data_IF_229803546819
#
_entry.id   IF_229803546819
#
_cell.length_a   1.000
_cell.length_b   1.000
_cell.length_c   1.000
_cell.angle_alpha   90.00
_cell.angle_beta   90.00
_cell.angle_gamma   90.00
#
_symmetry.space_group_name_H-M   'P 1'
#
loop_
_entity.id
_entity.type
_entity.pdbx_description
1 polymer ?
#
# COMPACT_ATOMS: atom_id res chain seq x y z
N UNK A 1 1.67 24.04 -16.32
CA UNK A 1 2.76 24.01 -16.58
C UNK A 1 2.65 24.45 -17.94
N UNK A 2 3.79 24.72 -18.50
CA UNK A 2 4.27 25.69 -19.55
C UNK A 2 4.16 24.53 -21.03
N UNK A 3 2.80 25.00 -21.66
CA UNK A 3 2.45 24.54 -22.87
C UNK A 3 4.00 24.21 -23.76
N UNK A 4 4.84 25.13 -23.86
CA UNK A 4 5.86 25.30 -25.24
C UNK A 4 7.06 24.46 -24.22
N UNK A 5 7.20 24.02 -23.17
CA UNK A 5 7.83 23.28 -22.75
C UNK A 5 7.57 21.81 -22.94
N UNK A 6 6.38 21.65 -22.44
CA UNK A 6 5.86 20.29 -22.67
C UNK A 6 5.43 19.61 -24.22
N UNK A 7 5.46 20.47 -25.39
CA UNK A 7 5.27 20.28 -26.56
C UNK A 7 6.54 20.55 -27.35
N UNK A 8 7.92 20.53 -26.15
CA UNK A 8 9.41 20.58 -26.96
C UNK A 8 10.05 19.08 -26.70
N UNK A 9 9.19 17.89 -26.40
CA UNK A 9 9.54 16.12 -26.74
C UNK A 9 9.19 15.97 -25.08
N UNK A 10 9.28 14.54 -25.30
CA UNK A 10 9.14 13.48 -24.24
C UNK A 10 9.48 13.82 -23.02
N UNK A 11 10.92 14.10 -23.22
CA UNK A 11 11.73 14.37 -21.97
C UNK A 11 11.75 15.78 -21.43
N UNK A 12 10.63 16.60 -21.62
CA UNK A 12 10.35 18.06 -20.76
C UNK A 12 10.39 17.67 -19.47
N UNK A 13 9.92 17.34 -18.98
CA UNK A 13 10.22 16.62 -17.36
C UNK A 13 11.63 16.99 -16.69
N UNK A 14 12.34 17.02 -17.73
CA UNK A 14 13.85 16.89 -17.00
C UNK A 14 14.18 18.51 -17.28
N UNK A 15 13.15 19.28 -17.49
CA UNK A 15 13.78 20.70 -16.89
C UNK A 15 11.91 21.29 -17.18
N UNK A 16 11.52 20.86 -15.99
CA UNK A 16 9.97 21.68 -16.02
C UNK A 16 9.85 23.05 -15.87
N UNK A 17 8.99 23.15 -16.55
CA UNK A 17 8.64 24.66 -16.27
C UNK A 17 6.83 24.95 -15.56
N UNK A 18 7.03 25.14 -14.41
CA UNK A 18 5.88 25.29 -13.72
C UNK A 18 5.62 26.36 -13.02
N UNK A 19 4.51 26.43 -12.29
CA UNK A 19 4.23 27.36 -11.25
C UNK A 19 4.08 27.44 -10.28
N UNK A 20 4.52 26.36 -9.36
CA UNK A 20 4.63 26.32 -8.27
C UNK A 20 5.73 26.72 -7.25
N UNK A 21 5.53 26.53 -6.29
CA UNK A 21 6.40 27.39 -4.85
C UNK A 21 8.09 27.12 -4.97
N UNK A 22 7.96 25.62 -5.95
CA UNK A 22 9.56 25.47 -5.81
C UNK A 22 9.93 25.28 -7.36
N UNK A 23 11.29 25.50 -8.01
CA UNK A 23 11.40 25.17 -9.25
C UNK A 23 12.87 24.52 -9.43
N UNK A 24 13.34 23.13 -10.08
CA UNK A 24 14.05 22.49 -10.05
C UNK A 24 15.15 23.24 -10.71
N UNK A 25 16.44 23.25 -9.34
CA UNK A 25 17.86 23.62 -9.62
C UNK A 25 18.71 22.87 -10.30
N UNK A 26 18.38 21.81 -9.79
CA UNK A 26 19.32 20.76 -9.97
C UNK A 26 19.16 19.11 -10.07
N UNK A 27 19.29 18.31 -11.22
CA UNK A 27 19.00 17.00 -11.02
C UNK A 27 20.44 16.05 -11.58
N UNK A 28 20.82 15.04 -10.30
CA UNK A 28 21.78 14.02 -10.69
C UNK A 28 20.49 13.58 -10.92
N UNK A 29 20.64 12.13 -11.59
CA UNK A 29 20.29 10.69 -11.61
C UNK A 29 20.88 9.68 -10.06
N UNK A 30 19.70 9.37 -9.81
CA UNK A 30 20.61 8.28 -8.69
C UNK A 30 21.05 9.08 -7.66
N UNK A 31 21.35 10.29 -7.60
CA UNK A 31 21.56 10.77 -6.61
C UNK A 31 21.21 12.40 -5.35
N UNK A 32 20.33 12.81 -6.12
CA UNK A 32 20.40 14.61 -6.21
C UNK A 32 19.04 14.76 -6.52
N UNK A 33 17.95 15.45 -6.15
CA UNK A 33 17.08 16.44 -6.69
C UNK A 33 17.05 17.71 -5.88
N UNK A 34 17.10 18.84 -6.10
CA UNK A 34 17.70 20.12 -5.77
C UNK A 34 16.35 20.92 -6.30
N UNK A 35 15.59 21.28 -5.71
CA UNK A 35 14.41 22.08 -5.89
C UNK A 35 14.93 23.61 -5.34
N UNK A 36 14.56 25.10 -5.38
CA UNK A 36 14.76 25.79 -5.36
C UNK A 36 13.50 26.70 -5.28
N UNK A 37 12.89 27.67 -4.53
CA UNK A 37 12.19 28.57 -4.16
C UNK A 37 12.35 29.56 -5.33
N UNK A 38 10.15 29.28 -5.80
CA UNK A 38 10.06 29.82 -6.87
C UNK A 38 10.26 31.41 -6.29
N UNK A 39 10.52 32.36 -6.51
CA UNK A 39 10.75 33.96 -6.55
C UNK A 39 9.60 34.88 -6.57
N UNK A 40 9.12 34.17 -7.96
CA UNK A 40 7.87 34.74 -8.47
C UNK A 40 6.63 33.99 -8.41
N UNK A 41 6.80 33.13 -7.42
CA UNK A 41 5.22 32.19 -7.16
C UNK A 41 4.33 33.12 -6.67
N UNK A 42 3.03 33.02 -6.82
CA UNK A 42 1.75 33.94 -7.11
C UNK A 42 1.00 34.48 -5.48
N UNK A 43 1.48 33.19 -4.78
CA UNK A 43 1.39 32.42 -3.31
C UNK A 43 2.09 33.28 -2.07
N UNK A 44 1.79 33.23 -1.35
CA UNK A 44 3.06 32.72 0.05
C UNK A 44 4.23 32.15 -0.47
N UNK A 45 5.62 32.61 -0.87
CA UNK A 45 6.54 32.43 -0.87
C UNK A 45 6.86 30.99 0.69
N UNK A 46 7.31 29.88 0.12
CA UNK A 46 7.77 28.94 0.72
C UNK A 46 8.85 29.85 1.97
N UNK A 47 8.83 28.95 3.15
CA UNK A 47 9.59 29.18 3.98
C UNK A 47 11.18 28.70 3.96
N UNK A 48 11.52 27.38 3.58
CA UNK A 48 12.62 26.84 3.28
C UNK A 48 13.10 27.68 1.27
N UNK A 49 14.36 27.51 1.36
CA UNK A 49 15.04 28.36 0.00
C UNK A 49 15.05 27.05 -0.99
N UNK A 50 15.50 25.52 -0.46
CA UNK A 50 15.68 24.74 -1.12
C UNK A 50 14.93 23.56 -0.69
N UNK A 51 14.54 22.82 -1.14
CA UNK A 51 14.45 21.23 -0.78
C UNK A 51 14.87 20.75 -1.73
N UNK A 52 15.86 19.33 -0.77
CA UNK A 52 16.85 18.41 -1.33
C UNK A 52 16.52 17.05 -1.41
N UNK A 53 15.88 16.41 -2.05
CA UNK A 53 15.67 15.01 -2.16
C UNK A 53 16.63 14.27 -2.56
N UNK A 54 17.27 13.46 -1.57
CA UNK A 54 18.41 12.74 -1.61
C UNK A 54 18.23 11.08 -2.57
N UNK A 55 18.66 10.65 -3.45
CA UNK A 55 17.85 9.67 -4.08
C UNK A 55 18.67 8.46 -3.82
N UNK A 56 19.53 8.57 -2.78
CA UNK A 56 20.66 7.23 -2.66
C UNK A 56 20.35 6.08 -1.28
N UNK A 57 20.60 5.27 -1.43
CA UNK A 57 20.03 4.47 -0.38
C UNK A 57 20.71 4.94 1.10
N UNK A 58 20.05 4.15 2.07
CA UNK A 58 20.53 4.49 3.79
C UNK A 58 19.08 4.15 3.98
N UNK A 59 19.44 4.01 5.35
CA UNK A 59 18.33 3.84 7.01
C UNK A 59 17.85 5.23 7.15
N UNK A 60 16.41 5.59 6.34
CA UNK A 60 16.16 6.84 6.72
C UNK A 60 15.72 7.16 7.74
N UNK A 61 15.80 6.69 8.93
CA UNK A 61 15.97 7.12 10.16
C UNK A 61 16.98 7.55 11.14
N UNK A 62 18.16 6.44 10.68
CA UNK A 62 19.59 6.81 11.20
C UNK A 62 20.12 7.98 10.46
N UNK A 63 19.68 8.85 8.76
CA UNK A 63 19.43 9.59 8.23
C UNK A 63 19.06 11.24 9.18
N UNK A 64 17.80 10.82 9.67
CA UNK A 64 17.52 11.91 10.36
C UNK A 64 17.68 12.52 11.54
N UNK A 65 18.61 10.97 12.42
CA UNK A 65 18.92 11.43 13.85
C UNK A 65 20.86 11.95 13.69
N UNK A 66 21.57 11.46 13.08
CA UNK A 66 22.29 12.38 12.08
C UNK A 66 22.29 13.58 11.24
N UNK A 67 21.52 13.97 11.64
CA UNK A 67 21.13 15.57 10.39
C UNK A 67 21.32 15.43 9.56
N UNK A 68 21.06 14.34 8.50
CA UNK A 68 21.50 14.39 6.78
C UNK A 68 20.22 14.07 6.25
N UNK A 69 19.31 14.13 6.84
CA UNK A 69 17.26 14.36 6.37
C UNK A 69 16.87 15.06 7.55
N UNK A 70 15.65 16.30 6.97
CA UNK A 70 15.14 17.21 8.00
C UNK A 70 13.58 16.36 8.18
N UNK A 71 13.61 15.20 7.25
CA UNK A 71 12.21 14.75 7.69
C UNK A 71 12.20 13.30 6.83
N UNK A 72 11.75 12.01 7.66
CA UNK A 72 11.49 10.74 7.11
C UNK A 72 10.01 10.37 7.68
N UNK A 73 9.98 8.86 7.47
CA UNK A 73 8.48 8.34 8.02
C UNK A 73 9.49 7.43 8.81
N UNK A 74 8.46 7.31 9.94
CA UNK A 74 8.29 5.78 10.76
C UNK A 74 8.20 4.91 10.17
N UNK A 75 9.32 3.58 10.11
CA UNK A 75 9.10 2.40 9.43
C UNK A 75 8.29 1.23 10.98
N UNK A 76 7.92 0.23 10.60
CA UNK A 76 7.72 -0.61 11.38
C UNK A 76 8.88 -0.55 12.75
N UNK A 77 10.09 -1.06 12.45
CA UNK A 77 11.45 -1.24 12.71
C UNK A 77 11.84 -0.25 14.41
N UNK A 78 11.35 1.05 14.03
CA UNK A 78 11.12 2.18 14.86
C UNK A 78 9.86 2.58 16.04
N UNK A 79 8.10 2.05 15.18
CA UNK A 79 7.60 2.38 15.71
C UNK A 79 7.57 2.87 17.07
N UNK A 80 7.97 1.61 18.21
CA UNK A 80 7.98 1.45 19.19
C UNK A 80 9.19 2.09 20.07
N UNK A 81 9.85 2.32 19.44
CA UNK A 81 10.94 3.53 19.67
C UNK A 81 10.52 4.96 19.61
N UNK A 82 9.84 4.94 18.58
CA UNK A 82 9.17 6.20 18.52
C UNK A 82 8.21 6.95 19.34
N UNK A 83 7.26 5.43 19.48
CA UNK A 83 6.26 5.78 20.08
C UNK A 83 6.47 5.97 21.87
N UNK A 84 7.67 5.67 22.20
CA UNK A 84 8.26 5.84 23.59
C UNK A 84 8.27 7.24 24.00
N UNK A 85 7.51 7.71 25.28
CA UNK A 85 7.39 9.21 25.37
C UNK A 85 8.77 9.45 26.06
N UNK A 86 9.39 8.72 26.52
CA UNK A 86 10.70 8.74 27.43
C UNK A 86 11.97 9.29 26.22
N UNK A 87 11.84 8.90 25.41
CA UNK A 87 12.44 9.21 23.54
C UNK A 87 12.24 10.42 23.30
N UNK A 88 13.63 11.04 22.88
CA UNK A 88 13.50 12.67 22.19
C UNK A 88 12.35 12.47 20.93
N UNK A 89 12.51 11.62 19.76
CA UNK A 89 12.08 11.47 18.85
C UNK A 89 10.73 11.55 19.37
N UNK A 90 9.89 11.08 20.18
CA UNK A 90 8.47 10.92 20.06
C UNK A 90 7.71 12.77 20.28
N UNK A 91 8.64 13.66 20.46
CA UNK A 91 7.96 15.27 21.00
C UNK A 91 8.55 15.56 19.19
N UNK A 92 9.59 14.67 18.29
CA UNK A 92 8.61 15.39 17.03
C UNK A 92 8.43 14.41 16.18
N UNK A 93 7.65 13.28 16.52
CA UNK A 93 6.58 12.32 15.67
C UNK A 93 5.74 13.14 15.70
N UNK A 94 5.02 13.59 14.15
CA UNK A 94 3.68 14.26 13.53
C UNK A 94 2.95 12.98 13.13
N UNK A 95 2.06 12.95 13.64
CA UNK A 95 0.51 11.65 12.98
C UNK A 95 -0.23 12.95 12.43
N UNK A 96 -0.34 12.24 11.09
CA UNK A 96 -1.58 12.82 10.02
C UNK A 96 -2.60 11.73 9.31
N UNK A 97 -3.82 11.86 9.29
CA UNK A 97 -4.95 11.14 8.40
C UNK A 97 -4.06 11.17 7.15
N UNK A 98 -4.19 9.72 6.61
CA UNK A 98 -3.77 9.82 5.49
C UNK A 98 -4.92 9.34 4.86
N UNK A 99 -5.36 9.08 3.35
CA UNK A 99 -6.51 8.79 2.60
C UNK A 99 -5.53 7.82 1.74
N UNK A 100 -5.60 6.74 2.72
CA UNK A 100 -4.96 4.84 2.24
C UNK A 100 -5.46 3.85 2.47
N UNK A 101 -5.44 2.50 1.70
CA UNK A 101 -5.80 1.61 2.12
C UNK A 101 -4.29 0.75 1.85
N UNK A 102 -4.28 -0.13 2.42
CA UNK A 102 -3.33 -1.49 2.27
C UNK A 102 -4.21 -2.71 2.53
N UNK A 103 -3.45 -3.47 1.77
CA UNK A 103 -4.56 -4.77 1.33
C UNK A 103 -3.88 -5.98 1.02
N UNK A 104 -4.42 -6.76 1.59
CA UNK A 104 -3.69 -8.66 0.66
C UNK A 104 -5.10 -9.04 -0.33
N UNK A 105 -4.21 -8.58 -1.75
CA UNK A 105 -5.18 -9.01 -2.67
C UNK A 105 -5.67 -10.53 -2.94
N UNK A 106 -6.66 -10.85 -4.09
CA UNK A 106 -6.92 -12.43 -4.40
C UNK A 106 -6.68 -11.89 -6.00
N UNK A 107 -5.93 -13.00 -6.97
CA UNK A 107 -6.56 -12.66 -8.12
C UNK A 107 -7.48 -13.84 -8.36
N UNK A 108 -8.33 -13.23 -8.92
CA UNK A 108 -10.02 -14.35 -8.40
C UNK A 108 -10.16 -14.66 -9.86
N UNK A 109 -9.46 -14.93 -11.15
CA UNK A 109 -9.13 -15.74 -12.02
C UNK A 109 -8.51 -17.49 -11.86
N UNK A 110 -7.59 -17.29 -10.30
CA UNK A 110 -6.84 -17.94 -10.69
C UNK A 110 -7.15 -19.13 -9.76
N UNK A 111 -7.09 -20.53 -9.29
CA UNK A 111 -7.12 -21.29 -8.65
C UNK A 111 -6.50 -21.28 -7.47
N UNK A 112 -6.77 -21.27 -5.47
CA UNK A 112 -8.55 -21.53 -5.64
C UNK A 112 -8.95 -20.37 -5.32
N UNK A 113 -8.78 -19.11 -5.84
CA UNK A 113 -9.44 -18.09 -5.25
C UNK A 113 -10.72 -17.39 -5.91
N UNK A 114 -10.48 -18.19 -7.52
CA UNK A 114 -11.74 -18.17 -8.28
C UNK A 114 -12.84 -18.86 -7.16
N UNK A 115 -12.77 -18.94 -6.02
CA UNK A 115 -14.11 -19.62 -5.66
C UNK A 115 -13.48 -18.96 -4.27
N UNK A 116 -15.44 -17.70 -3.86
CA UNK A 116 -15.57 -16.58 -3.00
C UNK A 116 -15.12 -17.80 -1.86
N UNK A 117 -15.34 -18.81 -1.97
CA UNK A 117 -15.82 -19.23 -0.43
C UNK A 117 -14.19 -19.51 0.44
N UNK A 118 -13.24 -20.05 -0.69
CA UNK A 118 -11.68 -19.69 -0.23
C UNK A 118 -11.36 -18.01 0.24
N UNK A 119 -11.53 -17.10 -0.45
CA UNK A 119 -11.43 -16.17 -0.58
C UNK A 119 -11.96 -15.58 1.16
N UNK A 120 -13.33 -15.78 1.54
CA UNK A 120 -13.83 -15.53 2.79
C UNK A 120 -13.08 -16.36 3.68
N UNK A 121 -12.58 -17.36 3.51
CA UNK A 121 -12.07 -18.72 4.43
C UNK A 121 -10.44 -17.74 4.93
N UNK A 122 -9.86 -17.12 3.42
CA UNK A 122 -8.77 -16.77 3.90
C UNK A 122 -8.76 -14.90 4.96
N UNK A 123 -9.66 -14.36 4.60
CA UNK A 123 -10.21 -13.70 5.77
C UNK A 123 -10.67 -13.77 7.11
N UNK A 124 -11.16 -14.91 7.03
CA UNK A 124 -12.09 -14.80 8.64
C UNK A 124 -10.62 -15.19 9.16
N UNK A 125 -9.65 -16.50 8.35
CA UNK A 125 -8.57 -16.67 8.97
C UNK A 125 -7.44 -15.74 9.56
N UNK A 126 -7.49 -14.70 9.46
CA UNK A 126 -7.20 -13.53 10.00
C UNK A 126 -7.44 -12.47 11.43
N UNK A 127 -6.73 -12.43 12.26
CA UNK A 127 -7.21 -11.47 13.13
C UNK A 127 -5.89 -10.07 13.01
N UNK A 128 -7.19 -9.29 12.02
CA UNK A 128 -6.64 -7.95 11.63
C UNK A 128 -6.50 -6.88 13.48
N UNK A 129 -7.36 -7.33 14.23
CA UNK A 129 -6.91 -6.61 15.64
C UNK A 129 -5.44 -6.84 16.33
N UNK A 130 -5.38 -8.00 16.22
CA UNK A 130 -3.80 -8.54 16.69
C UNK A 130 -3.35 -8.25 16.02
N UNK A 131 -3.55 -8.24 14.56
CA UNK A 131 -1.99 -8.28 13.53
C UNK A 131 -1.81 -6.08 13.98
N UNK A 132 -2.46 -5.27 13.88
CA UNK A 132 -2.43 -4.19 14.41
C UNK A 132 -1.73 -3.95 15.90
N UNK A 133 -1.87 -4.05 16.78
CA UNK A 133 -1.48 -4.29 17.91
C UNK A 133 -0.43 -4.78 18.12
N UNK A 134 -0.20 -5.95 17.52
CA UNK A 134 1.55 -6.61 17.52
C UNK A 134 2.14 -6.15 16.68
N UNK A 135 1.86 -6.01 15.09
CA UNK A 135 2.53 -5.25 13.82
C UNK A 135 2.79 -4.09 13.99
N UNK A 136 1.91 -3.01 14.17
CA UNK A 136 1.76 -1.73 13.95
C UNK A 136 2.01 -1.04 15.26
N UNK A 137 1.57 -1.54 16.00
CA UNK A 137 1.65 -1.42 17.71
C UNK A 137 0.21 0.00 17.81
N UNK A 138 -0.86 -0.11 16.92
CA UNK A 138 -1.91 0.72 17.16
C UNK A 138 -1.75 1.72 16.40
N UNK A 139 -0.45 1.76 15.28
CA UNK A 139 -0.53 3.42 14.63
C UNK A 139 -1.67 3.27 13.45
N UNK A 140 -2.43 2.12 13.10
CA UNK A 140 -2.88 2.14 11.65
C UNK A 140 -4.36 1.73 12.16
N UNK A 141 -5.43 1.81 11.36
CA UNK A 141 -6.47 1.40 11.71
C UNK A 141 -7.25 0.17 10.87
N UNK A 142 -8.48 -0.62 11.58
CA UNK A 142 -8.90 -1.64 10.91
C UNK A 142 -9.40 -0.95 9.80
N UNK A 143 -9.13 -1.63 8.26
CA UNK A 143 -10.06 -1.72 7.44
C UNK A 143 -11.15 -2.75 7.20
N UNK A 144 -12.25 -2.12 7.13
CA UNK A 144 -13.73 -3.14 7.00
C UNK A 144 -14.26 -3.04 5.70
N UNK A 145 -13.63 -1.82 4.94
CA UNK A 145 -13.68 -1.44 3.31
C UNK A 145 -12.73 -1.21 2.57
N UNK A 146 -13.06 -0.70 1.41
CA UNK A 146 -12.00 -0.10 0.91
C UNK A 146 -11.56 1.41 0.97
N UNK A 147 -12.69 1.76 0.94
CA UNK A 147 -12.67 3.37 1.27
C UNK A 147 -11.92 3.65 2.45
N UNK A 148 -10.74 4.61 2.95
CA UNK A 148 -10.69 5.12 3.80
C UNK A 148 -11.73 6.09 4.89
N UNK A 149 -11.19 6.14 6.10
CA UNK A 149 -12.10 6.95 7.05
C UNK A 149 -11.62 8.38 6.30
N UNK A 150 -12.86 9.26 6.35
CA UNK A 150 -12.46 10.86 5.65
C UNK A 150 -13.08 10.92 4.29
N UNK A 151 -12.77 9.39 3.50
CA UNK A 151 -13.16 9.58 1.88
C UNK A 151 -14.81 9.43 1.50
N UNK A 152 -15.26 10.50 1.30
CA UNK A 152 -16.59 10.63 0.56
C UNK A 152 -17.27 9.00 0.10
N UNK A 153 -18.47 8.61 1.02
CA UNK A 153 -18.74 7.19 0.83
C UNK A 153 -17.99 6.21 1.86
N UNK A 154 -17.44 6.56 2.46
CA UNK A 154 -16.92 5.93 3.77
C UNK A 154 -17.96 6.00 4.80
N UNK A 155 -18.65 4.98 5.18
CA UNK A 155 -19.52 4.33 6.26
C UNK A 155 -18.97 3.50 7.29
N UNK A 156 -19.05 3.98 9.02
CA UNK A 156 -18.77 3.17 10.15
C UNK A 156 -19.55 1.79 10.35
N UNK A 157 -20.75 1.86 9.39
CA UNK A 157 -21.22 0.77 9.32
C UNK A 157 -21.14 -0.60 8.61
N UNK A 158 -20.18 -0.35 7.49
CA UNK A 158 -20.19 -1.24 7.13
C UNK A 158 -19.35 -2.66 7.92
N UNK A 159 -19.86 -3.66 7.85
CA UNK A 159 -19.33 -4.59 9.11
C UNK A 159 -18.18 -5.61 8.12
N UNK A 160 -17.03 -5.37 8.24
CA UNK A 160 -15.77 -6.45 7.40
C UNK A 160 -16.47 -7.73 7.89
N UNK A 161 -15.18 -8.51 7.20
CA UNK A 161 -15.08 -10.06 7.45
C UNK A 161 -14.01 -10.31 9.16
N UNK A 162 -15.03 -10.41 9.82
CA UNK A 162 -14.27 -10.72 11.17
C UNK A 162 -13.08 -11.80 11.34
N UNK A 163 -12.28 -12.03 12.50
CA UNK A 163 -11.76 -13.12 12.64
C UNK A 163 -12.59 -14.27 12.90
N UNK A 164 -12.63 -15.59 12.28
CA UNK A 164 -13.64 -16.80 13.18
C UNK A 164 -12.81 -17.49 12.32
N UNK A 165 -11.65 -18.36 12.91
CA UNK A 165 -11.24 -19.63 12.57
C UNK A 165 -11.64 -20.97 12.19
N UNK A 166 -12.82 -21.11 12.69
CA UNK A 166 -13.69 -22.20 12.86
C UNK A 166 -14.81 -21.85 11.70
N UNK A 167 -15.00 -20.58 11.07
CA UNK A 167 -15.92 -20.42 10.21
C UNK A 167 -15.31 -20.33 8.88
N UNK A 168 -13.43 -20.10 8.74
CA UNK A 168 -13.02 -20.20 8.11
C UNK A 168 -12.54 -21.84 7.12
N UNK A 169 -12.41 -22.53 8.60
CA UNK A 169 -12.33 -24.03 8.36
C UNK A 169 -13.51 -24.57 7.24
N UNK A 170 -14.92 -24.22 7.78
CA UNK A 170 -16.13 -24.63 7.25
C UNK A 170 -16.53 -23.74 5.99
N UNK A 171 -15.76 -22.34 5.95
CA UNK A 171 -15.52 -22.07 3.90
C UNK A 171 -14.77 -22.96 3.52
N UNK A 172 -14.22 -23.29 3.65
CA UNK A 172 -13.17 -24.77 2.60
C UNK A 172 -14.02 -26.11 2.69
N UNK A 173 -14.59 -26.41 4.03
CA UNK A 173 -15.15 -27.54 3.36
C UNK A 173 -16.72 -27.50 2.61
N UNK A 174 -16.89 -26.01 2.54
CA UNK A 174 -18.14 -25.82 1.83
C UNK A 174 -17.24 -25.51 0.24
N UNK A 175 -16.76 -25.00 0.38
CA UNK A 175 -16.00 -24.64 -0.97
C UNK A 175 -15.96 -25.97 -2.18
N UNK A 176 -15.25 -25.76 -3.27
CA UNK A 176 -15.07 -26.18 -4.43
C UNK A 176 -14.53 -27.77 -4.05
N UNK A 177 -13.19 -27.46 -3.46
CA UNK A 177 -11.98 -28.14 -2.68
C UNK A 177 -12.22 -28.74 -1.32
N UNK A 178 -13.43 -28.96 -0.72
CA UNK A 178 -14.06 -29.33 0.42
C UNK A 178 -12.92 -29.80 1.91
N UNK A 179 -11.48 -29.67 1.10
CA UNK A 179 -10.45 -29.90 2.34
C UNK A 179 -8.98 -28.86 1.81
N UNK A 180 -8.52 -28.28 2.93
CA UNK A 180 -7.17 -27.47 2.74
C UNK A 180 -6.08 -28.57 1.78
N UNK A 181 -6.03 -30.21 1.78
CA UNK A 181 -5.00 -31.16 0.96
C UNK A 181 -5.40 -31.19 -0.15
N UNK A 182 -6.91 -30.77 -1.02
CA UNK A 182 -7.40 -30.40 -2.26
C UNK A 182 -6.92 -29.03 -2.62
N UNK A 183 -6.07 -27.82 -2.21
CA UNK A 183 -6.12 -26.84 -2.65
C UNK A 183 -5.02 -26.75 -3.55
N UNK A 184 -4.41 -26.25 -4.99
CA UNK A 184 -3.70 -26.26 -5.29
C UNK A 184 -2.50 -25.58 -4.25
N UNK A 185 -1.16 -24.92 -4.99
CA UNK A 185 -0.60 -24.09 -4.55
C UNK A 185 -0.93 -22.97 -4.56
N UNK A 186 -0.50 -22.01 -3.78
CA UNK A 186 -0.60 -20.75 -3.63
C UNK A 186 0.80 -20.32 -3.13
N UNK A 187 0.84 -18.77 -4.23
CA UNK A 187 1.89 -18.27 -4.30
C UNK A 187 1.41 -16.69 -3.82
N UNK A 188 2.30 -15.91 -2.71
CA UNK A 188 1.75 -14.78 -2.20
C UNK A 188 3.06 -13.67 -2.54
N UNK A 189 2.56 -13.09 -3.43
CA UNK A 189 3.25 -12.23 -3.86
C UNK A 189 3.94 -10.47 -3.24
N UNK A 190 5.06 -10.31 -2.64
CA UNK A 190 5.58 -9.29 -1.62
C UNK A 190 6.42 -8.81 -2.38
N UNK A 191 6.55 -7.49 -1.85
CA UNK A 191 7.33 -6.37 -2.10
C UNK A 191 8.37 -6.79 -0.84
N UNK A 192 10.06 -6.60 -0.93
CA UNK A 192 10.88 -6.58 0.31
C UNK A 192 12.37 -6.78 -0.47
N UNK A 193 13.13 -6.45 0.62
CA UNK A 193 14.76 -7.18 0.17
C UNK A 193 14.85 -7.96 1.42
N UNK A 194 15.43 -9.15 1.50
CA UNK A 194 15.92 -10.01 2.50
C UNK A 194 15.16 -11.24 2.98
N UNK A 195 15.07 -11.05 4.29
CA UNK A 195 13.76 -11.65 4.90
C UNK A 195 12.15 -10.68 4.99
N UNK A 196 11.31 -12.06 4.70
CA UNK A 196 10.02 -11.43 4.74
C UNK A 196 9.78 -10.31 5.95
N UNK A 197 8.70 -9.42 5.48
CA UNK A 197 8.36 -8.60 6.88
C UNK A 197 7.58 -9.24 7.91
N UNK A 198 7.34 -8.78 9.19
CA UNK A 198 7.02 -9.38 10.36
C UNK A 198 5.39 -9.27 9.51
N UNK A 199 4.99 -8.30 9.01
CA UNK A 199 3.64 -8.15 8.50
C UNK A 199 3.44 -9.55 7.85
N UNK A 200 3.72 -10.03 6.65
CA UNK A 200 4.20 -11.20 5.98
C UNK A 200 4.02 -12.65 6.34
N UNK A 201 5.14 -12.68 7.22
CA UNK A 201 5.04 -13.44 8.09
C UNK A 201 3.82 -14.03 9.22
N UNK A 202 3.60 -12.87 9.66
CA UNK A 202 2.44 -13.27 10.31
C UNK A 202 1.18 -13.54 9.86
N UNK A 203 1.04 -13.07 8.53
CA UNK A 203 -0.22 -13.56 7.68
C UNK A 203 -0.29 -15.07 7.21
N UNK A 204 1.23 -15.36 6.55
CA UNK A 204 1.44 -17.22 6.51
C UNK A 204 1.39 -17.86 7.59
N UNK A 205 1.66 -17.53 8.76
CA UNK A 205 1.88 -18.13 10.45
C UNK A 205 0.60 -18.09 10.72
N UNK A 206 -0.79 -17.26 10.41
CA UNK A 206 -1.99 -17.23 10.62
C UNK A 206 -2.88 -18.32 9.90
N UNK A 207 -2.67 -18.05 8.45
CA UNK A 207 -3.35 -19.30 8.09
C UNK A 207 -2.67 -20.52 7.83
N UNK A 208 -1.54 -20.71 8.09
CA UNK A 208 -1.13 -22.19 8.63
C UNK A 208 -1.82 -22.74 9.84
N UNK A 209 -1.80 -21.47 10.55
CA UNK A 209 -2.26 -21.84 12.16
C UNK A 209 -4.07 -22.00 12.01
N UNK A 210 -4.23 -21.12 11.60
CA UNK A 210 -6.07 -20.91 11.66
C UNK A 210 -6.64 -21.76 11.03
N UNK A 211 -6.20 -22.15 9.37
CA UNK A 211 -6.56 -23.27 8.02
C UNK A 211 -5.92 -24.34 8.27
N UNK A 212 -4.68 -24.63 8.43
CA UNK A 212 -3.90 -25.30 7.58
C UNK A 212 -3.46 -25.66 6.24
N UNK A 213 -2.75 -23.88 5.94
CA UNK A 213 -2.54 -23.70 4.52
C UNK A 213 -1.23 -23.43 4.78
N UNK A 214 -0.74 -23.98 3.77
CA UNK A 214 0.73 -23.34 3.80
C UNK A 214 0.81 -22.50 2.18
N UNK A 215 1.16 -21.53 2.41
CA UNK A 215 1.62 -20.12 1.31
C UNK A 215 3.01 -19.99 1.54
N UNK A 216 3.35 -20.01 -0.33
CA UNK A 216 4.56 -20.25 -0.15
C UNK A 216 4.63 -18.13 -0.92
N UNK A 217 6.09 -17.99 -0.61
CA UNK A 217 6.40 -16.36 -0.28
C UNK A 217 7.76 -16.27 -1.73
N UNK A 218 6.46 -15.92 -2.80
CA UNK A 218 7.47 -15.01 -3.82
C UNK A 218 7.68 -13.23 -3.51
N UNK A 219 9.02 -13.01 -3.22
CA UNK A 219 9.48 -11.74 -2.91
C UNK A 219 10.15 -11.20 -3.68
N UNK A 220 9.87 -9.70 -4.31
CA UNK A 220 9.89 -9.45 -5.69
C UNK A 220 10.73 -7.95 -4.79
N UNK A 221 11.89 -7.23 -5.25
CA UNK A 221 12.51 -5.67 -5.19
C UNK A 221 12.01 -4.93 -5.50
N UNK A 222 11.31 -3.94 -4.62
CA UNK A 222 10.17 -2.93 -4.54
C UNK A 222 10.32 -2.52 -5.72
N UNK A 223 11.15 -1.51 -6.34
CA UNK A 223 11.58 -0.83 -7.96
C UNK A 223 10.60 -1.60 -8.71
N UNK A 224 10.40 -2.97 -8.71
CA UNK A 224 10.29 -3.51 -10.11
C UNK A 224 8.80 -4.31 -9.49
N UNK A 225 8.55 -4.14 -8.49
CA UNK A 225 7.14 -5.15 -7.29
C UNK A 225 5.99 -4.62 -8.54
N UNK A 226 5.66 -3.51 -8.63
CA UNK A 226 4.02 -3.77 -9.37
C UNK A 226 4.18 -4.12 -10.98
N UNK A 227 5.93 -3.59 -11.43
CA UNK A 227 5.40 -3.76 -13.18
C UNK A 227 5.59 -5.08 -12.99
N UNK A 228 6.10 -6.14 -12.16
CA UNK A 228 6.36 -7.33 -12.44
C UNK A 228 4.85 -7.92 -11.96
N UNK A 229 4.14 -7.17 -10.86
CA UNK A 229 2.55 -7.95 -10.99
C UNK A 229 1.71 -7.90 -11.52
N UNK A 230 1.68 -6.72 -12.14
CA UNK A 230 0.82 -6.96 -13.33
C UNK A 230 0.88 -7.47 -14.44
N UNK A 231 2.85 -8.37 -14.82
CA UNK A 231 2.47 -8.82 -16.03
C UNK A 231 2.75 -10.25 -15.77
N UNK A 232 2.92 -10.69 -14.04
CA UNK A 232 2.85 -11.90 -13.46
C UNK A 232 2.03 -12.45 -12.28
N UNK A 233 0.89 -11.83 -12.50
CA UNK A 233 0.28 -12.05 -11.56
C UNK A 233 -0.16 -13.83 -10.68
N UNK A 234 0.55 -13.85 -9.36
CA UNK A 234 0.14 -14.67 -8.63
C UNK A 234 -1.31 -14.84 -8.07
N UNK A 235 -1.52 -16.11 -7.35
CA UNK A 235 -2.74 -16.25 -6.41
C UNK A 235 -3.46 -14.87 -4.96
N UNK A 236 -2.02 -14.76 -4.53
CA UNK A 236 -2.10 -13.40 -3.38
C UNK A 236 -0.78 -12.38 -3.95
N UNK A 237 -1.57 -11.43 -3.50
CA UNK A 237 -0.39 -10.40 -3.68
C UNK A 237 -0.26 -9.29 -2.70
N UNK A 238 0.44 -8.14 -2.24
CA UNK A 238 0.30 -7.05 -1.23
C UNK A 238 -0.21 -6.17 -2.26
N UNK A 239 -0.87 -5.01 -1.94
CA UNK A 239 -0.92 -3.79 -2.20
C UNK A 239 -1.33 -2.68 -1.42
N UNK A 240 -1.26 -1.73 -1.79
CA UNK A 240 -1.68 -0.31 -1.01
C UNK A 240 -2.33 0.35 -1.77
N UNK A 241 -3.27 1.72 -1.91
CA UNK A 241 -3.73 2.46 -2.64
C UNK A 241 -3.36 4.11 -1.68
N UNK A 242 -3.24 5.27 -2.29
CA UNK A 242 -3.41 6.73 -1.50
C UNK A 242 -3.58 7.03 -2.38
N UNK A 243 -4.95 8.12 -2.06
CA UNK A 243 -5.73 9.01 -2.65
C UNK A 243 -4.86 10.00 -3.38
N UNK A 244 -5.28 10.17 -4.65
CA UNK A 244 -4.75 11.28 -5.67
C UNK A 244 -5.64 12.23 -5.24
N UNK A 245 -6.95 12.51 -5.63
CA UNK A 245 -7.69 13.02 -4.89
C UNK A 245 -8.79 12.85 -4.17
N UNK A 246 -9.50 13.07 -3.08
CA UNK A 246 -10.32 12.86 -2.38
C UNK A 246 -12.22 12.36 -3.08
N UNK A 247 -12.00 11.49 -3.62
CA UNK A 247 -13.23 11.36 -4.75
C UNK A 247 -12.78 9.15 -4.53
N UNK A 248 -14.33 8.90 -4.18
CA UNK A 248 -13.90 7.27 -3.91
C UNK A 248 -13.92 6.68 -5.52
N UNK A 249 -14.00 7.49 -6.62
CA UNK A 249 -14.05 6.86 -7.72
C UNK A 249 -12.21 6.33 -7.65
N UNK A 250 -11.35 7.20 -7.26
CA UNK A 250 -9.74 6.57 -7.25
C UNK A 250 -9.61 5.91 -6.29
N UNK A 251 -10.52 4.93 -6.07
CA UNK A 251 -10.14 3.82 -5.27
C UNK A 251 -11.12 2.65 -6.26
N UNK A 252 -12.52 2.66 -5.88
CA UNK A 252 -13.43 2.47 -6.02
C UNK A 252 -13.46 1.88 -8.15
N UNK A 253 -13.19 2.56 -8.78
CA UNK A 253 -13.39 2.65 -10.16
C UNK A 253 -11.90 2.01 -10.64
N UNK A 254 -10.82 2.69 -10.13
CA UNK A 254 -9.13 2.27 -10.33
C UNK A 254 -8.69 0.69 -10.21
N UNK A 255 -9.54 0.53 -8.85
CA UNK A 255 -8.86 -0.98 -8.47
C UNK A 255 -10.41 -2.05 -8.72
N UNK A 256 -11.30 -1.76 -8.75
CA UNK A 256 -11.98 -2.63 -8.93
C UNK A 256 -13.06 -2.92 -10.22
N UNK A 257 -12.93 -1.41 -11.46
CA UNK A 257 -13.92 -1.93 -12.51
C UNK A 257 -13.13 -2.87 -13.14
N UNK A 258 -14.59 -3.59 -14.05
CA UNK A 258 -13.96 -4.34 -14.70
C UNK A 258 -12.73 -3.83 -16.47
N UNK A 259 -11.44 -4.03 -16.56
CA UNK A 259 -10.84 -3.90 -17.41
C UNK A 259 -9.90 -2.65 -16.96
N UNK A 260 -10.20 -1.98 -15.70
CA UNK A 260 -8.98 -1.13 -15.07
C UNK A 260 -7.54 -1.74 -15.18
N UNK A 261 -6.81 -0.92 -15.43
CA UNK A 261 -5.53 -1.11 -15.70
C UNK A 261 -4.49 -1.44 -14.19
N UNK A 262 -5.20 -1.17 -12.98
CA UNK A 262 -4.49 -0.88 -11.61
C UNK A 262 -5.62 -2.26 -11.26
N UNK A 263 -6.48 -2.84 -11.47
CA UNK A 263 -6.95 -3.75 -10.92
C UNK A 263 -6.71 -5.47 -11.37
N UNK A 264 -5.58 -5.18 -10.48
CA UNK A 264 -4.61 -6.54 -10.23
C UNK A 264 -5.27 -7.76 -9.87
N UNK A 265 -6.38 -7.71 -9.56
CA UNK A 265 -6.66 -8.94 -8.31
C UNK A 265 -7.82 -9.50 -9.94
N UNK A 266 -8.24 -8.62 -11.26
CA UNK A 266 -8.83 -9.29 -12.04
C UNK A 266 -10.49 -9.26 -11.86
N UNK A 267 -10.79 -8.52 -10.72
CA UNK A 267 -12.13 -8.58 -10.05
C UNK A 267 -13.25 -8.08 -11.62
N UNK A 268 -14.07 -8.73 -11.80
CA UNK A 268 -14.96 -8.48 -12.74
C UNK A 268 -16.68 -8.69 -12.31
N UNK A 269 -17.11 -7.36 -11.97
CA UNK A 269 -18.88 -7.76 -11.23
C UNK A 269 -19.19 -6.98 -12.16
N UNK A 270 -20.33 -6.89 -13.42
CA UNK A 270 -21.50 -6.27 -14.12
C UNK A 270 -22.21 -5.32 -12.99
N UNK A 271 -22.56 -6.27 -11.87
CA UNK A 271 -23.32 -5.33 -10.61
C UNK A 271 -22.60 -4.21 -9.87
N UNK A 272 -21.52 -4.12 -9.74
CA UNK A 272 -20.63 -3.46 -9.61
C UNK A 272 -20.11 -2.39 -10.45
N UNK A 273 -19.77 -2.69 -11.87
CA UNK A 273 -19.25 -1.88 -13.22
C UNK A 273 -20.60 -1.05 -13.12
N UNK A 274 -21.81 -1.22 -13.06
CA UNK A 274 -23.14 -0.59 -13.15
C UNK A 274 -23.25 0.66 -11.75
N UNK A 275 -22.59 0.33 -10.76
CA UNK A 275 -23.00 1.25 -9.32
C UNK A 275 -21.56 2.19 -9.84
N UNK A 276 -21.15 2.04 -10.35
CA UNK A 276 -19.57 2.85 -10.84
C UNK A 276 -19.54 3.68 -11.89
N UNK A 277 -20.68 3.43 -12.85
CA UNK A 277 -20.77 3.98 -13.94
C UNK A 277 -21.97 5.33 -13.90
#
# INVERSE_FOLDING_TARGET
>A
VDRANVESGEMWWQNPNGTGPFQLRKWKEDELLILEQNDIYYQELAKPKYVVFRLWGGIPMRMYETGETDVTNVFLNDIERVLDPTNPLNQELVTAPELSLFYIGFNVTKPPFDDVKVRQAFCHAIDKDKIIDVVFKGTVQRADGILPPGMPGYTEKLEGLSFDADRAKELIRQSKYKNVSNLPAITFTTSGLGDISDLNGALVDLWRKNLGVEVEVRQLEPEIYFQVLMEEKDELYESGWIADYPDPENFLDILFHTGSEENTGEYSNPEVDAVLE
#
